data_IF_185039700828
#
_entry.id   IF_185039700828
#
_cell.length_a   1.000
_cell.length_b   1.000
_cell.length_c   1.000
_cell.angle_alpha   90.00
_cell.angle_beta   90.00
_cell.angle_gamma   90.00
#
_symmetry.space_group_name_H-M   'P 1'
#
loop_
_entity.id
_entity.type
_entity.pdbx_description
1 polymer ?
#
# COMPACT_ATOMS: atom_id res chain seq x y z
N UNK A 1 -4.54 -6.19 -5.58
CA UNK A 1 -3.12 -5.82 -5.63
C UNK A 1 -2.76 -4.38 -6.61
N UNK A 2 -1.69 -3.73 -6.00
CA UNK A 2 -1.26 -2.41 -5.90
C UNK A 2 0.06 -3.00 -7.01
N UNK A 3 0.63 -2.87 -8.10
CA UNK A 3 2.12 -3.73 -8.28
C UNK A 3 3.10 -1.78 -8.42
N UNK A 4 4.44 -1.75 -8.38
CA UNK A 4 5.52 -0.63 -7.84
C UNK A 4 5.12 0.38 -9.05
N UNK A 5 4.80 -0.20 -10.49
CA UNK A 5 4.31 1.11 -11.68
C UNK A 5 2.59 1.86 -11.25
N UNK A 6 1.77 2.08 -10.18
CA UNK A 6 0.88 2.31 -9.69
C UNK A 6 -0.50 2.13 -10.81
N UNK A 7 -0.17 1.57 -12.05
CA UNK A 7 -1.27 1.22 -13.14
C UNK A 7 -2.09 2.26 -12.60
N UNK A 8 -2.24 4.00 -12.70
CA UNK A 8 -3.84 4.81 -12.73
C UNK A 8 -4.15 5.22 -14.02
N UNK A 9 -5.33 4.76 -14.44
CA UNK A 9 -5.67 5.25 -15.71
C UNK A 9 -5.52 6.69 -15.73
N UNK A 10 -4.56 7.10 -16.44
CA UNK A 10 -3.87 8.69 -16.76
C UNK A 10 -5.12 9.61 -17.03
N UNK A 11 -5.66 9.10 -18.15
CA UNK A 11 -6.63 9.91 -19.27
C UNK A 11 -7.60 10.01 -18.01
N UNK A 12 -8.29 9.57 -17.19
CA UNK A 12 -9.77 9.74 -16.42
C UNK A 12 -9.55 10.63 -15.40
N UNK A 13 -9.88 11.34 -14.48
CA UNK A 13 -9.79 11.72 -13.29
C UNK A 13 -9.82 10.77 -12.43
N UNK A 14 -9.86 11.23 -11.28
CA UNK A 14 -9.75 10.57 -9.56
C UNK A 14 -10.61 10.13 -9.56
N UNK A 15 -11.93 10.51 -9.65
CA UNK A 15 -13.07 9.66 -9.28
C UNK A 15 -13.48 8.61 -10.18
N UNK A 16 -13.34 8.80 -11.76
CA UNK A 16 -13.69 8.13 -12.90
C UNK A 16 -12.44 6.64 -12.43
N UNK A 17 -11.06 7.06 -12.24
CA UNK A 17 -10.24 6.10 -11.87
C UNK A 17 -10.98 5.09 -10.35
N UNK A 18 -11.60 5.66 -9.36
CA UNK A 18 -12.34 4.98 -8.18
C UNK A 18 -13.25 3.81 -8.63
N UNK A 19 -14.03 4.77 -9.74
CA UNK A 19 -15.24 3.98 -10.14
C UNK A 19 -14.65 2.67 -11.13
N UNK A 20 -13.62 2.47 -11.92
CA UNK A 20 -13.24 1.64 -12.24
C UNK A 20 -13.02 0.49 -11.53
N UNK A 21 -12.62 0.71 -10.11
CA UNK A 21 -12.44 -0.19 -9.25
C UNK A 21 -13.36 -0.82 -8.12
N UNK A 22 -14.81 -0.04 -8.53
CA UNK A 22 -15.61 -0.50 -7.74
C UNK A 22 -16.39 -1.85 -7.86
N UNK A 23 -16.22 -2.60 -6.90
CA UNK A 23 -16.88 -3.78 -6.71
C UNK A 23 -17.45 -3.99 -5.06
N UNK A 24 -18.59 -5.39 -4.88
CA UNK A 24 -19.11 -5.69 -3.61
C UNK A 24 -17.74 -6.39 -3.59
N UNK A 25 -18.14 -6.72 -2.52
CA UNK A 25 -16.75 -7.88 -1.15
C UNK A 25 -17.23 -9.35 -1.43
N UNK A 26 -16.86 -9.86 -1.23
CA UNK A 26 -17.18 -11.80 -1.33
C UNK A 26 -18.08 -12.22 -0.73
N UNK A 27 -18.68 -11.38 0.43
CA UNK A 27 -20.21 -11.86 1.23
C UNK A 27 -21.27 -10.62 0.62
N UNK A 28 -20.86 -10.04 -0.98
CA UNK A 28 -21.80 -8.84 -1.18
C UNK A 28 -21.63 -7.39 -0.28
N UNK A 29 -20.77 -7.41 0.54
CA UNK A 29 -20.80 -6.04 1.23
C UNK A 29 -20.11 -4.85 0.46
N UNK A 30 -20.14 -3.69 0.63
CA UNK A 30 -19.39 -2.65 0.00
C UNK A 30 -19.43 -1.95 1.38
N UNK A 31 -18.03 -1.85 2.08
CA UNK A 31 -17.19 -1.13 3.15
C UNK A 31 -16.98 -0.12 2.57
N UNK A 32 -15.85 -0.11 1.15
CA UNK A 32 -14.93 0.76 0.87
C UNK A 32 -16.07 1.68 -0.32
N UNK A 33 -16.27 2.78 -0.09
CA UNK A 33 -17.03 3.58 -1.16
C UNK A 33 -16.10 4.48 -1.36
N UNK A 34 -16.18 5.42 -2.58
CA UNK A 34 -15.61 6.52 -2.75
C UNK A 34 -15.97 7.42 -1.53
N UNK A 35 -16.71 7.94 -0.85
CA UNK A 35 -16.47 8.91 0.39
C UNK A 35 -15.94 8.53 1.13
N UNK A 36 -15.82 7.15 1.93
CA UNK A 36 -15.04 6.29 3.10
C UNK A 36 -13.29 6.72 2.47
N UNK A 37 -13.59 6.49 1.07
CA UNK A 37 -12.28 6.59 0.54
C UNK A 37 -10.95 7.90 0.41
N UNK A 38 -12.34 8.82 0.47
CA UNK A 38 -12.00 9.83 -0.04
C UNK A 38 -11.29 11.07 1.93
N UNK A 39 -12.03 9.89 2.65
CA UNK A 39 -11.94 10.40 3.97
C UNK A 39 -10.29 9.66 4.46
N UNK A 40 -10.07 8.61 4.36
CA UNK A 40 -8.66 8.52 3.81
C UNK A 40 -7.36 8.79 3.22
N UNK A 41 -7.87 9.43 2.08
CA UNK A 41 -6.86 10.31 1.59
C UNK A 41 -7.29 11.10 0.76
N UNK A 42 -7.08 12.31 2.20
CA UNK A 42 -7.59 13.44 1.51
C UNK A 42 -6.78 14.61 0.19
N UNK A 43 -5.34 14.13 -0.26
CA UNK A 43 -4.89 14.50 -1.33
C UNK A 43 -5.55 14.17 -2.19
N UNK A 44 -5.91 13.39 -2.35
CA UNK A 44 -6.72 12.73 -3.59
C UNK A 44 -8.29 13.63 -3.60
N UNK A 45 -8.39 13.27 -2.90
CA UNK A 45 -10.52 13.93 -2.53
C UNK A 45 -9.83 15.46 -3.13
N UNK A 46 -9.25 16.36 -2.70
CA UNK A 46 -9.36 17.62 -2.96
C UNK A 46 -8.93 17.59 -4.68
N UNK A 47 -8.38 16.69 -5.46
CA UNK A 47 -7.91 16.55 -6.44
C UNK A 47 -9.03 15.56 -7.35
N UNK A 48 -10.70 14.99 -6.82
CA UNK A 48 -11.22 14.46 -7.34
C UNK A 48 -11.95 14.42 -8.79
N UNK A 49 -11.81 15.76 -9.22
CA UNK A 49 -12.28 15.82 -10.90
C UNK A 49 -11.42 16.16 -11.42
N UNK A 50 -9.82 15.94 -11.27
CA UNK A 50 -8.76 16.23 -11.88
C UNK A 50 -8.47 15.17 -12.52
N UNK A 51 -7.51 15.10 -13.92
CA UNK A 51 -6.82 13.86 -14.30
C UNK A 51 -5.78 14.07 -14.07
N UNK A 52 -5.97 12.20 -13.86
CA UNK A 52 -5.21 10.91 -12.76
C UNK A 52 -3.84 11.63 -13.23
N UNK A 53 -3.38 11.86 -15.21
CA UNK A 53 -2.15 12.00 -15.42
C UNK A 53 -1.61 13.68 -14.56
N UNK A 54 -2.29 13.90 -14.13
CA UNK A 54 -1.80 15.73 -13.77
C UNK A 54 -1.04 15.08 -12.18
N UNK A 55 -1.69 14.15 -11.61
CA UNK A 55 -1.01 14.03 -10.25
C UNK A 55 0.53 13.85 -10.37
N UNK A 56 0.86 14.32 -8.99
CA UNK A 56 2.46 13.75 -8.28
C UNK A 56 2.41 12.37 -8.38
N UNK A 57 3.98 11.53 -8.00
CA UNK A 57 3.90 10.42 -7.88
C UNK A 57 2.98 10.02 -6.52
N UNK A 58 3.50 10.65 -5.50
CA UNK A 58 2.27 10.38 -4.35
C UNK A 58 1.24 10.17 -4.43
N UNK A 59 0.84 11.72 -5.14
CA UNK A 59 -1.02 11.39 -4.97
C UNK A 59 -1.40 9.88 -6.22
N UNK A 60 -0.49 9.72 -7.34
CA UNK A 60 -0.69 8.56 -8.45
C UNK A 60 -1.00 7.34 -7.26
N UNK A 61 -0.06 7.65 -5.79
CA UNK A 61 0.39 5.92 -5.51
C UNK A 61 -0.77 6.09 -4.52
N UNK A 62 -1.62 6.97 -3.94
CA UNK A 62 -2.85 7.04 -2.91
C UNK A 62 -3.71 6.75 -4.16
N UNK A 63 -3.89 7.25 -4.88
CA UNK A 63 -4.90 7.13 -5.95
C UNK A 63 -4.99 5.23 -6.58
N UNK A 64 -3.72 4.37 -6.87
CA UNK A 64 -3.56 3.33 -7.07
C UNK A 64 -4.35 2.37 -5.93
N UNK A 65 -3.60 2.58 -4.44
CA UNK A 65 -4.13 1.99 -3.18
C UNK A 65 -5.92 2.43 -3.13
N UNK A 66 -6.30 3.64 -2.94
CA UNK A 66 -7.91 4.25 -3.04
C UNK A 66 -8.71 2.93 -4.21
N UNK A 67 -8.17 3.02 -5.57
CA UNK A 67 -9.01 1.90 -6.09
C UNK A 67 -8.86 0.91 -6.00
N UNK A 68 -8.13 0.28 -5.24
CA UNK A 68 -7.61 -1.05 -5.05
C UNK A 68 -8.69 -1.51 -3.88
N UNK A 69 -9.05 -0.35 -2.79
CA UNK A 69 -10.01 -0.61 -2.10
C UNK A 69 -11.29 -0.79 -2.49
N UNK A 70 -11.76 0.31 -3.65
CA UNK A 70 -13.15 -0.03 -4.22
C UNK A 70 -13.13 -1.12 -4.56
N UNK A 71 -12.64 -2.41 -4.67
CA UNK A 71 -12.53 -3.44 -5.01
C UNK A 71 -13.37 -4.04 -3.60
N UNK A 72 -13.46 -3.75 -3.04
CA UNK A 72 -13.68 -4.29 -0.93
C UNK A 72 -12.94 -5.47 -0.99
N UNK A 73 -11.53 -5.93 -0.67
CA UNK A 73 -11.19 -6.32 -0.66
C UNK A 73 -10.60 -7.06 0.62
N UNK A 74 -10.58 -8.64 0.75
CA UNK A 74 -10.14 -8.94 2.45
C UNK A 74 -8.42 -8.93 2.04
N UNK A 75 -7.47 -8.61 1.34
CA UNK A 75 -6.76 -9.04 1.58
C UNK A 75 -6.05 -7.69 0.24
N UNK A 76 -5.22 -7.16 0.60
CA UNK A 76 -4.48 -5.86 -0.04
C UNK A 76 -2.83 -6.46 -0.38
N UNK A 77 -2.83 -6.52 -1.75
CA UNK A 77 -0.94 -6.60 -1.96
C UNK A 77 -0.45 -6.02 -2.63
N UNK A 78 0.50 -5.02 -1.53
CA UNK A 78 1.34 -3.96 -2.11
C UNK A 78 2.72 -4.29 -2.31
N UNK A 79 3.17 -3.96 -3.67
CA UNK A 79 4.66 -4.33 -4.24
C UNK A 79 5.05 -3.03 -4.35
N UNK A 80 5.96 -2.91 -3.39
CA UNK A 80 7.13 -1.41 -3.37
C UNK A 80 6.06 -0.41 -3.47
N UNK A 81 5.31 -0.10 -2.51
CA UNK A 81 4.37 1.29 -2.39
C UNK A 81 4.89 2.38 -2.02
N UNK A 82 6.64 2.44 -1.44
CA UNK A 82 7.17 3.50 -0.83
C UNK A 82 8.08 4.22 -2.15
N UNK A 83 8.37 2.88 -3.22
CA UNK A 83 9.52 3.34 -3.80
C UNK A 83 9.56 5.08 -5.03
N UNK A 84 10.25 5.58 -4.71
CA UNK A 84 10.44 7.11 -5.59
C UNK A 84 9.94 7.79 -4.82
N UNK A 85 9.21 7.91 -3.65
CA UNK A 85 8.10 8.47 -3.03
C UNK A 85 9.16 9.50 -1.82
N UNK A 86 8.71 11.03 -1.83
CA UNK A 86 9.59 11.91 -0.86
C UNK A 86 9.14 11.02 0.53
N UNK A 87 9.99 11.14 1.79
CA UNK A 87 9.56 10.84 2.86
C UNK A 87 8.72 10.88 3.58
N UNK A 88 8.53 12.76 3.36
CA UNK A 88 7.14 13.34 4.07
C UNK A 88 5.37 12.31 3.32
N UNK A 89 5.46 11.93 2.44
CA UNK A 89 5.06 10.91 1.88
C UNK A 89 4.35 9.20 1.90
N UNK A 90 6.28 9.01 2.04
CA UNK A 90 6.16 7.52 2.98
C UNK A 90 5.62 7.30 4.41
N UNK A 91 5.67 8.77 4.48
CA UNK A 91 5.21 8.59 6.41
C UNK A 91 3.69 8.80 6.35
N UNK A 92 3.08 9.16 5.23
CA UNK A 92 1.61 9.42 4.90
C UNK A 92 1.01 8.52 4.86
N UNK A 93 1.92 7.91 3.74
CA UNK A 93 1.31 6.16 3.36
C UNK A 93 1.26 5.18 4.69
N UNK A 94 2.35 5.26 5.42
CA UNK A 94 2.55 4.42 6.61
C UNK A 94 1.90 4.50 7.54
N UNK A 95 0.90 5.56 7.76
CA UNK A 95 -0.01 5.49 8.52
C UNK A 95 -1.56 5.49 8.25
N UNK A 96 -1.30 5.80 6.92
CA UNK A 96 -3.38 5.20 6.31
C UNK A 96 -2.91 4.03 6.09
N UNK A 97 -2.19 3.12 5.46
CA UNK A 97 -1.54 1.86 6.27
C UNK A 97 -1.94 0.74 7.52
N UNK A 98 -1.63 1.66 7.90
CA UNK A 98 -1.38 1.25 10.02
C UNK A 98 -3.02 1.13 10.15
N UNK A 99 -3.57 2.79 9.88
CA UNK A 99 -5.42 2.33 10.00
C UNK A 99 -6.17 1.81 9.41
N UNK A 100 -5.62 1.30 7.93
CA UNK A 100 -6.58 0.40 7.20
C UNK A 100 -6.21 -1.41 8.01
N UNK A 101 -5.27 -2.07 8.42
CA UNK A 101 -4.49 -2.58 9.06
C UNK A 101 -5.25 -2.99 10.97
N UNK A 102 -5.50 -1.62 10.97
CA UNK A 102 -6.49 -1.94 12.40
C UNK A 102 -8.23 -2.05 12.19
N UNK A 103 -8.44 -1.19 10.98
CA UNK A 103 -9.75 -1.58 10.51
C UNK A 103 -9.87 -3.10 10.30
N UNK A 104 -8.65 -3.92 9.91
CA UNK A 104 -9.00 -5.40 10.07
C UNK A 104 -8.26 -5.86 8.88
N UNK A 105 -7.66 -5.03 8.03
CA UNK A 105 -8.06 -5.62 5.96
C UNK A 105 -6.48 -6.16 6.27
N UNK A 106 -6.29 -7.01 5.63
CA UNK A 106 -5.05 -7.95 6.21
C UNK A 106 -3.93 -7.16 4.58
N UNK A 107 -2.79 -7.31 5.10
CA UNK A 107 -1.96 -6.28 4.18
C UNK A 107 -1.00 -7.35 3.86
N UNK A 108 -0.55 -7.23 2.71
CA UNK A 108 0.94 -8.40 1.96
C UNK A 108 1.40 -7.67 1.58
N UNK A 109 2.46 -7.13 1.89
CA UNK A 109 3.70 -5.97 1.99
C UNK A 109 4.95 -6.37 1.47
N UNK A 110 5.53 -6.36 0.03
CA UNK A 110 6.75 -6.61 -0.40
C UNK A 110 7.77 -5.34 -0.76
N UNK A 111 8.34 -5.07 0.24
CA UNK A 111 8.98 -3.29 0.62
C UNK A 111 10.66 -3.34 0.59
N UNK A 112 11.32 -2.72 0.47
CA UNK A 112 12.59 -2.69 0.98
C UNK A 112 12.79 -1.66 1.42
N UNK A 113 12.15 -0.97 1.85
CA UNK A 113 11.75 0.33 3.05
C UNK A 113 11.77 -0.39 4.40
N UNK A 114 12.49 -0.92 5.29
CA UNK A 114 12.71 -1.26 6.12
C UNK A 114 11.57 -0.71 7.72
N UNK A 115 11.81 0.71 7.29
CA UNK A 115 10.77 1.30 8.81
C UNK A 115 9.66 1.36 8.48
N UNK A 116 9.06 1.64 7.08
CA UNK A 116 7.96 1.24 6.60
C UNK A 116 7.50 -0.18 6.94
N UNK A 117 8.31 -1.01 6.65
CA UNK A 117 8.02 -2.51 6.83
C UNK A 117 7.86 -2.98 8.16
N UNK A 118 8.61 -2.70 9.09
CA UNK A 118 8.87 -3.11 10.88
C UNK A 118 7.48 -2.16 10.71
N UNK A 119 7.16 -1.14 10.50
CA UNK A 119 5.81 -0.30 11.17
C UNK A 119 4.75 -1.43 10.84
N UNK A 120 4.44 -1.53 10.16
CA UNK A 120 3.39 -2.81 9.48
C UNK A 120 2.94 -3.71 9.32
N UNK A 121 4.42 -4.15 9.26
CA UNK A 121 4.35 -6.22 9.80
C UNK A 121 4.43 -6.46 10.80
N UNK A 122 3.77 -7.40 11.09
CA UNK A 122 3.72 -8.19 12.42
C UNK A 122 4.65 -9.57 12.32
N UNK A 123 4.30 -10.05 10.90
CA UNK A 123 5.45 -11.25 10.43
C UNK A 123 6.54 -10.48 9.42
N UNK A 124 7.50 -11.24 9.11
CA UNK A 124 8.49 -10.87 7.82
C UNK A 124 8.99 -12.09 7.51
N UNK A 125 8.82 -12.45 6.05
CA UNK A 125 10.02 -13.25 5.16
C UNK A 125 10.80 -12.55 4.55
N UNK A 126 11.96 -12.89 4.32
CA UNK A 126 13.38 -12.92 3.99
C UNK A 126 13.21 -13.81 2.52
N UNK A 127 12.78 -13.07 1.18
CA UNK A 127 13.38 -14.28 -0.01
C UNK A 127 14.74 -13.42 -0.54
N UNK A 128 15.28 -14.41 -1.27
CA UNK A 128 16.99 -14.19 -1.78
C UNK A 128 16.81 -15.19 -2.63
N UNK A 129 16.42 -14.96 -4.07
CA UNK A 129 16.53 -15.55 -5.59
C UNK A 129 15.23 -16.89 -5.69
N UNK A 130 14.34 -16.80 -5.00
CA UNK A 130 12.96 -17.29 -4.95
C UNK A 130 12.62 -18.49 -4.07
N UNK A 131 14.01 -17.99 -3.10
CA UNK A 131 13.90 -19.12 -1.81
C UNK A 131 13.51 -18.14 -0.73
N UNK A 132 12.78 -18.59 0.20
CA UNK A 132 12.72 -18.12 1.62
C UNK A 132 13.98 -18.79 2.45
N UNK A 133 14.66 -17.68 2.95
CA UNK A 133 16.10 -17.57 4.08
C UNK A 133 15.60 -17.15 5.50
N UNK A 134 14.33 -16.68 5.74
CA UNK A 134 14.30 -16.36 7.01
C UNK A 134 12.39 -16.03 7.09
N UNK A 135 11.81 -16.59 7.84
CA UNK A 135 10.64 -16.81 8.48
C UNK A 135 10.59 -15.82 9.92
N UNK A 136 9.36 -15.49 10.76
CA UNK A 136 9.29 -14.89 11.97
C UNK A 136 9.16 -13.03 12.13
N UNK A 137 9.27 -12.57 13.01
CA UNK A 137 9.24 -11.28 13.74
C UNK A 137 10.30 -10.36 13.38
N UNK A 138 10.12 -9.32 13.79
CA UNK A 138 11.18 -8.45 13.24
C UNK A 138 11.72 -8.56 14.46
N UNK A 139 11.63 -8.86 15.53
CA UNK A 139 11.98 -9.25 17.32
C UNK A 139 12.98 -10.59 16.98
N UNK A 140 12.57 -11.52 15.94
CA UNK A 140 13.44 -12.61 16.08
C UNK A 140 14.50 -11.86 14.76
N UNK A 141 14.22 -11.35 13.93
CA UNK A 141 15.50 -10.98 13.25
C UNK A 141 16.40 -10.31 13.49
N UNK A 142 15.78 -9.06 14.99
CA UNK A 142 17.03 -8.26 15.21
C UNK A 142 17.81 -8.83 16.18
N UNK A 143 17.87 -10.57 16.64
CA UNK A 143 18.02 -11.40 17.16
C UNK A 143 19.29 -12.07 16.67
N UNK A 144 19.08 -11.60 14.95
CA UNK A 144 20.63 -12.13 14.05
C UNK A 144 20.89 -10.87 13.20
N UNK A 145 22.23 -10.69 13.92
CA UNK A 145 23.09 -9.72 13.57
C UNK A 145 23.47 -9.82 11.79
N UNK A 146 23.66 -11.30 11.66
CA UNK A 146 24.54 -11.87 10.67
C UNK A 146 23.29 -11.74 9.25
N UNK A 147 22.08 -12.10 9.29
CA UNK A 147 20.85 -11.91 8.84
C UNK A 147 20.49 -10.08 8.18
N UNK A 148 20.23 -9.60 9.18
CA UNK A 148 20.50 -7.91 8.72
C UNK A 148 21.43 -7.25 8.52
N UNK A 149 22.87 -7.66 8.90
CA UNK A 149 23.76 -6.87 7.40
C UNK A 149 23.86 -7.35 6.68
N UNK A 150 23.58 -9.17 6.24
CA UNK A 150 23.37 -9.66 4.62
C UNK A 150 22.64 -9.11 4.04
N UNK A 151 21.21 -9.13 4.27
CA UNK A 151 20.04 -8.91 3.82
C UNK A 151 19.59 -7.77 3.84
N UNK A 152 19.85 -6.78 5.17
CA UNK A 152 19.01 -5.88 5.14
C UNK A 152 20.04 -4.05 5.16
N UNK A 153 21.67 -4.77 5.08
CA UNK A 153 22.44 -3.84 4.98
C UNK A 153 22.48 -2.44 5.94
N UNK A 154 22.55 -3.10 7.29
CA UNK A 154 22.66 -2.45 8.46
C UNK A 154 23.83 -3.31 9.34
#
# INVERSE_FOLDING_TARGET
YVPEDRRVFTDLSVMENLETGQKAGADGAVIWTASKVFDLFPEIARRRDATAGTLSGGERQMLAIARALMGNPCILLLDEPSEGLAPVVVQRLGETLSALALEGLTLLLAEQNKALARRLANNVVILETGHVVFTGTFDDLDRMPELLQRYLGV
#
